data_IF_040537520461
#
_entry.id   IF_040537520461
#
_cell.length_a   1.000
_cell.length_b   1.000
_cell.length_c   1.000
_cell.angle_alpha   90.00
_cell.angle_beta   90.00
_cell.angle_gamma   90.00
#
_symmetry.space_group_name_H-M   'P 1'
#
loop_
_entity.id
_entity.type
_entity.pdbx_description
1 polymer ?
#
# COMPACT_ATOMS: atom_id res chain seq x y z
N UNK A 1 3.18 -22.74 -7.38
CA UNK A 1 3.59 -22.41 -5.95
C UNK A 1 2.65 -22.49 -5.01
N UNK A 2 3.06 -22.84 -3.10
CA UNK A 2 1.90 -22.67 -2.58
C UNK A 2 2.56 -21.49 -1.68
N UNK A 3 1.41 -21.10 -0.75
CA UNK A 3 1.73 -19.68 0.04
C UNK A 3 2.65 -19.79 1.25
N UNK A 4 2.69 -20.97 1.69
CA UNK A 4 4.32 -21.41 2.46
C UNK A 4 5.34 -21.37 2.42
N UNK A 5 5.44 -21.72 0.54
CA UNK A 5 6.78 -20.91 -0.19
C UNK A 5 6.82 -19.69 -0.53
N UNK A 6 5.91 -18.65 -1.09
CA UNK A 6 5.63 -17.23 -0.55
C UNK A 6 5.99 -16.91 0.91
N UNK A 7 5.82 -17.25 1.59
CA UNK A 7 6.14 -16.72 2.88
C UNK A 7 7.49 -16.89 3.49
N UNK A 8 8.09 -18.18 2.87
CA UNK A 8 9.55 -18.15 2.63
C UNK A 8 10.37 -16.95 2.17
N UNK A 9 10.23 -17.29 0.79
CA UNK A 9 10.51 -16.61 -0.40
C UNK A 9 10.34 -14.40 0.57
N UNK A 10 9.45 -14.12 1.06
CA UNK A 10 8.93 -12.72 1.52
C UNK A 10 10.22 -13.20 2.71
N UNK A 11 10.33 -14.21 3.78
CA UNK A 11 10.87 -13.91 4.61
C UNK A 11 12.37 -14.04 4.56
N UNK A 12 13.14 -14.50 3.19
CA UNK A 12 14.37 -13.98 2.74
C UNK A 12 14.79 -12.85 2.58
N UNK A 13 13.83 -12.32 1.82
CA UNK A 13 13.80 -10.69 1.41
C UNK A 13 13.90 -9.97 2.96
N UNK A 14 13.09 -10.05 3.38
CA UNK A 14 12.72 -9.46 5.31
C UNK A 14 13.23 -9.94 6.22
N UNK A 15 14.50 -10.52 6.33
CA UNK A 15 14.56 -11.31 7.44
C UNK A 15 14.64 -10.42 8.93
N UNK A 16 14.76 -9.08 8.57
CA UNK A 16 15.54 -8.33 9.35
C UNK A 16 14.17 -7.81 10.48
N UNK A 17 12.94 -8.32 9.23
CA UNK A 17 12.15 -7.70 9.67
C UNK A 17 10.39 -8.40 10.49
N UNK A 18 10.62 -9.64 9.51
CA UNK A 18 9.16 -10.66 10.12
C UNK A 18 9.16 -11.12 11.30
N UNK A 19 10.16 -10.73 12.48
CA UNK A 19 9.83 -10.86 13.91
C UNK A 19 9.23 -9.57 14.24
N UNK A 20 8.89 -8.51 13.56
CA UNK A 20 8.08 -7.69 14.19
C UNK A 20 6.41 -7.40 13.70
N UNK A 21 5.87 -8.61 13.43
CA UNK A 21 4.72 -8.02 12.78
C UNK A 21 4.20 -9.82 12.67
N UNK A 22 2.96 -9.79 13.08
CA UNK A 22 2.47 -10.79 12.53
C UNK A 22 2.05 -11.51 11.45
N UNK A 23 2.39 -12.60 10.89
CA UNK A 23 2.32 -12.61 9.61
C UNK A 23 0.91 -13.62 9.06
N UNK A 24 0.69 -14.91 9.91
CA UNK A 24 0.24 -15.77 9.34
C UNK A 24 -1.29 -16.01 8.55
N UNK A 25 -2.14 -14.85 9.36
CA UNK A 25 -2.79 -14.99 8.06
C UNK A 25 -2.78 -14.30 7.18
N UNK A 26 -1.74 -13.72 6.10
CA UNK A 26 -1.53 -13.25 5.14
C UNK A 26 -1.33 -14.26 4.30
N UNK A 27 -0.38 -15.63 5.35
CA UNK A 27 -0.15 -16.96 4.35
C UNK A 27 -1.18 -18.18 4.15
N UNK A 28 -2.01 -18.17 5.25
CA UNK A 28 -3.33 -19.02 5.15
C UNK A 28 -4.27 -18.56 3.97
N UNK A 29 -4.13 -17.52 3.53
CA UNK A 29 -4.92 -17.46 2.04
C UNK A 29 -4.41 -18.07 1.36
N UNK A 30 -5.57 -18.48 0.50
CA UNK A 30 -5.29 -18.95 -0.85
C UNK A 30 -4.39 -17.69 -1.60
N UNK A 31 -3.65 -18.74 -2.56
CA UNK A 31 -2.62 -17.78 -3.78
C UNK A 31 -3.70 -16.90 -4.70
N UNK A 32 -4.66 -17.28 -4.65
CA UNK A 32 -5.81 -17.11 -5.66
C UNK A 32 -6.21 -15.46 -5.05
N UNK A 33 -6.04 -15.37 -3.90
CA UNK A 33 -6.93 -14.07 -3.24
C UNK A 33 -5.64 -12.80 -3.66
N UNK A 34 -4.70 -13.37 -4.54
CA UNK A 34 -3.54 -12.13 -4.35
C UNK A 34 -2.96 -11.61 -3.45
N UNK A 35 -3.36 -11.71 -1.96
CA UNK A 35 -2.61 -11.26 -1.19
C UNK A 35 -1.49 -10.91 -0.51
N UNK A 36 -0.76 -12.58 -0.47
CA UNK A 36 0.13 -13.18 -0.25
C UNK A 36 1.32 -12.69 -1.23
N UNK A 37 1.26 -12.67 -2.88
CA UNK A 37 1.79 -12.24 -3.86
C UNK A 37 2.22 -10.61 -3.47
N UNK A 38 1.07 -9.90 -3.28
CA UNK A 38 1.41 -8.23 -3.24
C UNK A 38 2.15 -8.30 -1.98
N UNK A 39 1.97 -9.08 -1.30
CA UNK A 39 3.16 -8.93 0.03
C UNK A 39 4.46 -9.35 -0.27
N UNK A 40 3.96 -10.34 -1.00
CA UNK A 40 5.49 -10.78 -1.88
C UNK A 40 6.05 -9.59 -2.50
N UNK A 41 6.00 -8.97 -3.40
CA UNK A 41 5.78 -7.89 -4.26
C UNK A 41 6.71 -6.96 -3.39
N UNK A 42 5.72 -6.65 -2.77
CA UNK A 42 6.03 -5.40 -1.67
C UNK A 42 7.53 -5.95 -0.79
N UNK A 43 8.05 -6.49 -0.48
CA UNK A 43 8.84 -7.39 -0.27
C UNK A 43 9.82 -7.18 -0.70
N UNK A 44 9.92 -7.63 -2.26
CA UNK A 44 11.10 -7.43 -2.94
C UNK A 44 11.52 -5.81 -3.09
N UNK A 45 10.24 -4.69 -3.02
CA UNK A 45 10.51 -3.86 -3.33
C UNK A 45 11.32 -2.73 -2.43
N UNK A 46 11.30 -3.60 -1.27
CA UNK A 46 11.83 -2.87 -0.01
C UNK A 46 13.30 -3.38 -0.12
N UNK A 47 13.46 -4.57 -0.69
CA UNK A 47 14.84 -6.07 -1.24
C UNK A 47 15.58 -4.40 -2.05
N UNK A 48 15.35 -4.75 -3.13
CA UNK A 48 15.79 -3.75 -4.19
C UNK A 48 16.23 -2.47 -3.97
N UNK A 49 14.92 -1.02 -2.89
CA UNK A 49 15.44 -0.22 -2.55
C UNK A 49 17.00 -0.17 -1.20
N UNK A 50 16.82 -1.53 -0.70
CA UNK A 50 17.91 -1.83 0.47
C UNK A 50 19.02 -1.83 -0.42
N UNK A 51 19.36 -2.31 -1.16
CA UNK A 51 20.61 -3.26 -2.20
C UNK A 51 21.00 -1.58 -3.07
N UNK A 52 19.85 -0.99 -3.36
CA UNK A 52 20.15 0.50 -4.12
C UNK A 52 20.89 1.35 -2.86
N UNK A 53 20.92 1.22 -1.49
CA UNK A 53 21.80 1.61 -0.76
C UNK A 53 20.15 3.38 -0.05
N UNK A 54 19.47 3.08 -0.39
CA UNK A 54 18.60 3.62 -0.15
C UNK A 54 17.70 3.53 1.29
N UNK A 55 17.93 4.72 1.97
CA UNK A 55 17.19 4.51 3.72
C UNK A 55 15.54 4.50 3.58
N UNK A 56 15.11 3.70 4.50
CA UNK A 56 13.63 3.03 4.84
C UNK A 56 13.23 3.17 5.96
N UNK A 57 12.00 2.84 6.05
CA UNK A 57 11.31 3.04 7.76
C UNK A 57 10.05 2.43 7.71
N UNK A 58 9.94 1.61 8.98
CA UNK A 58 8.21 1.00 9.30
C UNK A 58 7.65 2.20 9.81
N UNK A 59 6.81 2.69 9.71
CA UNK A 59 6.89 4.36 10.08
C UNK A 59 5.91 3.49 11.46
N UNK A 60 4.77 2.26 11.12
CA UNK A 60 4.16 1.41 11.92
C UNK A 60 4.97 1.39 13.49
N UNK A 61 6.02 1.11 13.84
CA UNK A 61 7.42 0.68 14.59
C UNK A 61 7.31 1.90 15.47
N UNK A 62 7.00 3.12 15.30
CA UNK A 62 6.63 4.28 15.78
C UNK A 62 5.60 4.35 16.80
N UNK A 63 4.68 3.38 16.67
CA UNK A 63 3.39 3.07 17.41
C UNK A 63 3.39 2.43 18.26
N UNK A 64 2.92 2.37 19.32
CA UNK A 64 2.99 1.38 20.53
C UNK A 64 1.93 0.06 19.93
N UNK A 65 1.27 0.44 18.68
CA UNK A 65 0.51 -0.91 18.33
C UNK A 65 1.30 -1.81 17.28
N UNK A 66 1.32 -2.85 17.00
CA UNK A 66 3.03 -3.07 15.94
C UNK A 66 2.44 -4.07 15.68
N UNK A 67 1.96 -5.45 16.15
CA UNK A 67 2.02 -6.73 15.26
C UNK A 67 0.98 -7.10 14.55
N UNK A 68 -0.12 -7.08 14.87
CA UNK A 68 -1.46 -7.44 14.10
C UNK A 68 -1.91 -6.51 13.12
N UNK A 69 -1.74 -5.11 13.70
CA UNK A 69 -2.49 -4.14 12.89
C UNK A 69 -1.29 -4.00 11.11
N UNK A 70 0.34 -4.07 11.18
CA UNK A 70 0.73 -3.82 10.26
C UNK A 70 0.38 -4.85 8.72
N UNK A 71 -0.37 -5.73 8.82
CA UNK A 71 -1.35 -6.80 7.84
C UNK A 71 -2.51 -6.15 7.06
N UNK A 72 -2.83 -4.87 7.99
CA UNK A 72 -4.72 -4.52 7.44
C UNK A 72 -4.30 -3.74 6.06
N UNK A 73 -5.22 -2.83 5.73
CA UNK A 73 -5.35 -2.57 4.61
C UNK A 73 -5.37 -1.27 5.12
N UNK A 74 -4.20 0.01 3.72
CA UNK A 74 -4.86 1.71 4.08
C UNK A 74 -6.19 2.08 3.59
N UNK A 75 -6.82 1.31 4.61
CA UNK A 75 -8.34 2.11 3.85
C UNK A 75 -9.06 2.03 5.09
N UNK A 76 -9.63 3.50 5.33
CA UNK A 76 -10.67 4.18 6.59
C UNK A 76 -11.83 3.59 6.70
N UNK A 77 -11.91 2.89 7.96
CA UNK A 77 -12.55 1.98 8.02
C UNK A 77 -14.66 2.81 7.35
N UNK A 78 -15.39 1.89 7.01
CA UNK A 78 -16.69 1.87 6.47
C UNK A 78 -17.59 1.42 7.36
N UNK A 79 -18.59 1.57 6.98
CA UNK A 79 -19.98 0.84 7.48
C UNK A 79 -20.82 -0.41 6.40
N UNK A 80 -20.06 -0.04 5.10
CA UNK A 80 -20.80 -0.49 3.82
C UNK A 80 -19.43 -1.63 3.30
N UNK A 81 -18.63 -1.50 3.55
CA UNK A 81 -17.23 -2.29 3.40
C UNK A 81 -16.69 -3.59 3.70
N UNK A 82 -17.26 -3.77 5.14
CA UNK A 82 -17.24 -5.15 5.67
C UNK A 82 -17.89 -6.30 5.28
N UNK A 83 -18.09 -6.58 4.11
CA UNK A 83 -18.69 -7.93 4.03
C UNK A 83 -18.32 -9.39 4.89
N UNK A 84 -19.16 -9.77 5.31
CA UNK A 84 -18.92 -10.79 6.99
C UNK A 84 -18.14 -11.91 5.57
N UNK A 85 -16.75 -12.00 5.60
CA UNK A 85 -16.13 -12.98 4.55
C UNK A 85 -15.07 -12.69 3.98
N UNK A 86 -14.18 -11.62 4.49
CA UNK A 86 -12.71 -11.14 3.43
C UNK A 86 -11.63 -10.66 4.66
N UNK A 87 -11.95 -10.96 5.89
CA UNK A 87 -11.16 -10.95 6.89
C UNK A 87 -11.36 -11.46 8.33
N UNK A 88 -10.92 -12.93 8.38
CA UNK A 88 -11.17 -14.06 9.07
C UNK A 88 -9.80 -13.67 9.83
N UNK A 89 -9.93 -13.73 11.33
CA UNK A 89 -8.86 -13.68 12.66
C UNK A 89 -8.23 -12.54 12.91
N UNK A 90 -8.65 -10.87 12.66
CA UNK A 90 -8.36 -10.14 12.71
C UNK A 90 -9.37 -9.41 14.11
N UNK A 91 -10.11 -10.26 15.11
CA UNK A 91 -11.25 -9.53 15.48
C UNK A 91 -11.01 -9.15 16.30
N UNK A 92 -9.69 -8.37 17.14
CA UNK A 92 -9.57 -7.94 18.75
C UNK A 92 -8.62 -6.40 18.49
N UNK A 93 -8.73 -5.90 17.14
CA UNK A 93 -8.21 -5.03 16.93
C UNK A 93 -9.15 -3.58 16.78
N UNK A 94 -9.57 -2.82 17.66
CA UNK A 94 -10.39 -1.61 18.02
C UNK A 94 -10.43 -0.79 16.76
N UNK A 95 -11.38 0.04 16.55
CA UNK A 95 -12.10 1.28 15.57
C UNK A 95 -10.63 1.76 15.42
N UNK A 96 -10.08 2.82 16.83
CA UNK A 96 -9.29 3.83 16.36
C UNK A 96 -7.57 3.21 16.27
N UNK A 97 -7.40 1.95 16.26
CA UNK A 97 -6.41 1.38 15.48
C UNK A 97 -6.39 1.17 14.49
N UNK A 98 -7.26 0.74 13.66
CA UNK A 98 -7.97 0.65 12.81
C UNK A 98 -7.65 2.13 11.55
N UNK A 99 -8.31 3.02 12.61
CA UNK A 99 -8.16 4.71 11.90
C UNK A 99 -7.00 5.03 11.84
N UNK A 100 -5.84 5.26 12.61
CA UNK A 100 -4.83 5.33 12.83
C UNK A 100 -3.85 4.25 11.78
N UNK A 101 -4.40 3.22 11.52
CA UNK A 101 -3.09 2.14 10.73
C UNK A 101 -3.63 3.18 9.30
N UNK A 102 -4.77 3.21 9.06
CA UNK A 102 -5.36 3.34 7.77
C UNK A 102 -4.21 4.02 6.81
N UNK A 103 -4.06 5.44 7.93
CA UNK A 103 -3.35 6.71 7.66
C UNK A 103 -1.86 6.37 7.89
N UNK A 104 -1.09 5.33 7.74
CA UNK A 104 0.41 5.24 8.27
C UNK A 104 0.94 4.65 6.96
N UNK A 105 1.67 4.78 6.24
CA UNK A 105 2.06 4.56 5.34
C UNK A 105 2.66 3.10 5.74
N UNK A 106 2.85 1.18 4.69
CA UNK A 106 3.48 0.64 5.49
C UNK A 106 4.90 0.85 5.38
N UNK A 107 5.66 1.31 4.69
CA UNK A 107 7.15 1.58 4.29
C UNK A 107 7.45 3.33 4.14
N UNK A 108 8.26 3.85 4.13
CA UNK A 108 8.68 5.00 3.70
C UNK A 108 10.13 4.86 3.52
N UNK A 109 10.66 5.64 2.02
CA UNK A 109 11.89 5.05 1.85
C UNK A 109 12.31 6.34 1.59
N UNK A 110 13.76 6.88 2.09
CA UNK A 110 14.05 7.79 1.39
C UNK A 110 15.74 7.87 0.56
N UNK A 111 15.37 8.58 -0.45
CA UNK A 111 16.39 8.60 -1.51
C UNK A 111 17.08 10.02 -1.91
N UNK A 112 17.91 10.37 -1.55
CA UNK A 112 18.62 11.78 -1.92
C UNK A 112 17.74 13.41 -0.97
N UNK A 113 17.28 13.05 0.00
CA UNK A 113 16.32 13.89 0.89
C UNK A 113 15.21 13.82 0.50
N UNK A 114 14.63 12.88 -0.57
CA UNK A 114 13.39 12.90 -1.14
C UNK A 114 12.72 11.56 0.00
N UNK A 115 11.60 11.35 0.03
CA UNK A 115 10.28 10.71 0.84
C UNK A 115 9.09 10.21 -0.08
N UNK A 116 9.01 9.00 -0.60
CA UNK A 116 8.25 8.22 -0.99
C UNK A 116 7.46 7.37 0.19
N UNK A 117 6.12 7.18 0.22
CA UNK A 117 5.16 6.72 1.23
C UNK A 117 4.67 5.57 0.78
N UNK A 118 4.86 4.22 0.60
CA UNK A 118 4.19 3.01 0.51
C UNK A 118 2.80 2.71 1.05
N UNK A 119 1.82 2.22 0.26
CA UNK A 119 0.58 2.22 0.96
C UNK A 119 0.10 1.07 0.16
N UNK A 120 -0.59 0.12 0.75
CA UNK A 120 -1.13 -1.00 0.47
C UNK A 120 -2.88 -1.07 0.58
N UNK A 121 -3.77 -1.48 -0.41
CA UNK A 121 -4.89 -1.66 -0.74
C UNK A 121 -5.75 -0.34 -0.30
N UNK A 122 -4.99 0.69 -0.41
CA UNK A 122 -5.90 2.22 -0.93
C UNK A 122 -5.04 3.40 -0.31
N UNK A 123 -5.46 4.11 -0.68
CA UNK A 123 -4.86 5.42 -0.50
C UNK A 123 -5.71 6.60 0.56
N UNK A 124 -5.74 7.07 1.64
CA UNK A 124 -6.53 7.53 2.11
C UNK A 124 -6.54 8.97 2.58
N UNK A 125 -5.14 9.17 2.30
CA UNK A 125 -4.84 10.69 1.86
C UNK A 125 -5.49 11.37 0.62
N UNK A 126 -5.69 10.74 -0.36
CA UNK A 126 -6.34 10.73 -1.42
C UNK A 126 -7.56 11.06 -1.25
N UNK A 127 -8.46 10.15 -0.31
CA UNK A 127 -9.73 9.72 0.06
C UNK A 127 -10.29 10.79 0.50
N UNK A 128 -9.56 11.73 1.24
CA UNK A 128 -9.81 12.58 2.26
C UNK A 128 -9.43 14.03 1.49
N UNK A 129 -8.49 14.40 0.89
CA UNK A 129 -8.03 15.42 0.62
C UNK A 129 -8.78 15.92 -1.00
N UNK A 130 -8.92 14.98 -2.13
CA UNK A 130 -9.79 14.85 -2.78
C UNK A 130 -11.53 14.85 -2.21
N UNK A 131 -11.82 14.93 -1.57
CA UNK A 131 -13.30 14.50 -1.30
C UNK A 131 -13.85 13.32 -2.02
N UNK A 132 -13.30 12.23 -2.27
CA UNK A 132 -13.67 10.98 -3.36
C UNK A 132 -14.02 9.88 -2.48
N UNK A 133 -15.25 9.62 -2.14
CA UNK A 133 -15.57 8.25 -1.98
C UNK A 133 -15.68 7.00 -2.88
N UNK A 134 -14.52 6.15 -2.92
CA UNK A 134 -14.70 4.96 -4.20
C UNK A 134 -14.40 3.75 -3.53
N UNK A 135 -14.54 2.73 -4.07
CA UNK A 135 -14.55 1.76 -3.34
C UNK A 135 -12.83 0.43 -4.71
N UNK A 136 -12.98 1.01 -5.35
CA UNK A 136 -11.60 0.65 -5.92
C UNK A 136 -10.15 0.74 -4.82
N UNK A 137 -9.27 -0.10 -4.88
CA UNK A 137 -8.00 -0.11 -4.43
C UNK A 137 -7.00 -0.75 -4.45
N UNK A 138 -5.79 0.29 -5.07
CA UNK A 138 -4.90 0.02 -6.14
C UNK A 138 -3.95 -1.18 -4.47
N UNK A 139 -3.44 -2.10 -5.12
CA UNK A 139 -2.86 -3.08 -4.20
C UNK A 139 -1.67 -2.41 -3.35
N UNK A 140 -0.79 -1.76 -4.66
CA UNK A 140 0.21 -0.57 -3.94
C UNK A 140 -0.02 0.32 -4.87
N UNK A 141 0.04 1.90 -3.74
CA UNK A 141 0.43 3.08 -4.54
C UNK A 141 1.41 3.76 -3.60
N UNK A 142 2.21 4.69 -4.49
CA UNK A 142 3.60 5.33 -3.71
C UNK A 142 2.91 6.82 -4.04
N UNK A 143 3.46 7.54 -2.94
CA UNK A 143 2.87 9.01 -3.30
C UNK A 143 4.31 9.86 -2.76
N UNK A 144 4.60 10.67 -3.07
CA UNK A 144 5.91 11.70 -2.46
C UNK A 144 5.61 12.07 -1.00
N UNK A 145 6.25 11.71 -0.01
CA UNK A 145 5.96 12.60 1.12
C UNK A 145 5.92 11.55 2.38
N UNK A 146 5.61 12.38 3.70
CA UNK A 146 5.60 11.34 4.77
C UNK A 146 5.15 12.04 5.30
N UNK A 147 4.50 11.21 6.81
CA UNK A 147 4.04 11.66 7.51
C UNK A 147 4.49 12.93 8.37
N UNK A 148 3.71 13.71 9.13
CA UNK A 148 4.47 14.91 9.82
C UNK A 148 5.03 13.73 11.28
N UNK A 149 6.27 14.67 11.96
CA UNK A 149 6.11 14.16 13.01
C UNK A 149 5.21 14.19 13.99
N UNK A 150 5.28 13.13 14.66
CA UNK A 150 3.73 12.70 15.89
C UNK A 150 2.81 12.27 15.21
N UNK A 151 2.93 12.09 14.03
CA UNK A 151 1.22 11.66 13.15
C UNK A 151 1.37 10.66 12.32
N UNK A 152 0.12 9.81 12.17
CA UNK A 152 -0.58 10.60 12.41
C UNK A 152 -1.33 10.21 14.31
N UNK A 153 -1.88 10.55 14.67
CA UNK A 153 -2.18 10.21 16.44
C UNK A 153 -3.63 10.37 16.70
N UNK A 154 -4.19 9.42 17.39
CA UNK A 154 -5.24 9.53 18.28
C UNK A 154 -5.27 10.23 19.57
N UNK A 155 -6.86 11.32 19.41
CA UNK A 155 -6.92 11.97 20.64
C UNK A 155 -7.74 10.99 21.12
N UNK A 156 -7.88 10.33 22.71
CA UNK A 156 -8.75 9.16 22.70
C UNK A 156 -10.20 10.26 23.10
N UNK A 157 -9.79 11.09 23.89
CA UNK A 157 -10.78 11.75 24.38
C UNK A 157 -11.81 12.49 23.71
N UNK A 158 -11.20 13.09 22.27
CA UNK A 158 -12.36 13.39 21.35
C UNK A 158 -12.99 12.37 20.42
N UNK A 159 -11.93 10.99 20.32
CA UNK A 159 -12.72 10.14 19.77
C UNK A 159 -12.22 10.50 18.08
N UNK A 160 -10.88 11.09 18.15
CA UNK A 160 -10.58 11.88 17.09
C UNK A 160 -9.40 11.30 16.47
N UNK A 161 -8.94 10.90 14.92
CA UNK A 161 -7.77 10.73 15.12
C UNK A 161 -7.48 12.00 14.28
N UNK A 162 -6.29 12.54 14.19
CA UNK A 162 -5.73 13.68 13.94
C UNK A 162 -4.35 13.39 12.71
N UNK A 163 -4.50 13.57 11.35
CA UNK A 163 -3.35 13.46 10.87
C UNK A 163 -2.52 14.78 10.13
N UNK A 164 -1.22 14.53 9.50
CA UNK A 164 -0.26 15.45 8.93
C UNK A 164 0.40 14.68 8.09
N UNK A 165 0.38 15.19 6.43
CA UNK A 165 1.07 14.45 5.62
C UNK A 165 1.62 15.64 4.72
N UNK A 166 3.27 16.00 4.64
CA UNK A 166 4.35 16.54 4.31
C UNK A 166 4.54 15.92 2.81
N UNK A 167 4.06 16.80 1.48
CA UNK A 167 4.09 16.11 0.28
C UNK A 167 5.44 17.14 0.07
N UNK A 168 6.64 16.50 -0.60
CA UNK A 168 7.78 17.16 -1.20
C UNK A 168 8.14 18.29 -0.48
N UNK A 169 9.45 18.30 0.02
CA UNK A 169 9.85 19.50 0.86
C UNK A 169 9.00 20.32 1.93
N UNK A 170 8.77 19.31 2.38
CA UNK A 170 7.46 20.56 3.35
C UNK A 170 6.14 21.34 3.17
N UNK A 171 6.72 21.83 1.70
CA UNK A 171 5.83 22.63 1.05
C UNK A 171 4.38 23.14 1.07
N UNK A 172 3.80 21.53 0.39
CA UNK A 172 2.22 21.17 0.19
C UNK A 172 2.58 20.39 2.03
N UNK A 173 1.53 20.40 2.47
CA UNK A 173 0.88 19.42 4.09
C UNK A 173 -0.50 19.35 3.50
N UNK A 174 -0.63 18.14 3.46
CA UNK A 174 -2.30 17.96 3.97
C UNK A 174 -2.26 17.38 5.65
N UNK A 175 -3.54 18.56 5.89
CA UNK A 175 -3.22 17.90 7.63
C UNK A 175 -5.18 17.87 7.60
N UNK A 176 -5.39 17.17 9.19
CA UNK A 176 -7.03 17.06 9.52
C UNK A 176 -7.53 16.28 10.58
N UNK A 177 -8.45 16.06 10.75
CA UNK A 177 -9.24 15.31 11.77
C UNK A 177 -10.27 14.43 11.11
N UNK A 178 -10.06 12.86 11.21
CA UNK A 178 -11.19 12.23 10.91
C UNK A 178 -12.36 11.87 12.48
N UNK A 179 -13.26 11.96 12.36
CA UNK A 179 -14.39 11.27 13.88
C UNK A 179 -13.89 9.83 13.72
N UNK A 180 -13.56 9.08 14.86
CA UNK A 180 -13.01 7.33 14.87
C UNK A 180 -14.87 7.28 15.07
N UNK A 181 -15.87 6.87 13.84
CA UNK A 181 -17.09 6.20 13.82
C UNK A 181 -17.30 5.46 12.61
N UNK A 182 -17.83 4.10 12.32
CA UNK A 182 -18.27 3.52 11.43
C UNK A 182 -19.34 4.57 10.69
N UNK A 183 -18.98 4.76 9.09
CA UNK A 183 -20.02 5.34 8.37
C UNK A 183 -19.90 4.96 7.23
N UNK A 184 -21.05 5.27 6.61
CA UNK A 184 -20.63 5.03 4.89
C UNK A 184 -20.07 6.05 4.25
N UNK A 185 -19.97 7.48 4.82
CA UNK A 185 -19.31 8.24 3.74
C UNK A 185 -17.50 8.58 4.85
N UNK A 186 -16.79 9.13 4.25
CA UNK A 186 -15.31 9.52 5.41
C UNK A 186 -15.81 10.24 6.44
N UNK A 187 -15.41 10.05 7.66
CA UNK A 187 -15.70 10.96 8.94
C UNK A 187 -14.55 11.97 9.11
N UNK A 188 -14.54 12.23 8.03
CA UNK A 188 -13.44 14.06 8.22
C UNK A 188 -14.54 15.17 8.82
N UNK A 189 -13.62 15.47 10.14
CA UNK A 189 -14.22 16.35 11.02
C UNK A 189 -13.41 18.42 10.02
N UNK A 190 -12.33 17.85 9.84
CA UNK A 190 -11.69 19.19 9.25
C UNK A 190 -10.35 18.59 8.56
N UNK A 191 -10.54 19.31 7.07
CA UNK A 191 -9.23 18.76 6.39
C UNK A 191 -8.44 20.70 5.99
N UNK A 192 -7.19 20.58 5.84
CA UNK A 192 -6.02 21.77 5.48
C UNK A 192 -5.32 20.90 4.26
N UNK A 193 -5.51 21.99 2.80
CA UNK A 193 -6.47 23.14 2.22
C UNK A 193 -8.32 22.22 2.65
N UNK A 194 -8.75 23.74 2.93
CA UNK A 194 -10.43 22.97 3.56
C UNK A 194 -11.25 22.97 2.09
N UNK A 195 -10.83 23.58 0.85
CA UNK A 195 -11.27 23.19 -0.53
C UNK A 195 -10.93 21.37 -1.06
N UNK A 196 -9.71 20.74 0.07
CA UNK A 196 -8.90 19.69 -0.58
C UNK A 196 -7.98 20.30 -1.78
N UNK A 197 -7.09 19.14 -2.05
CA UNK A 197 -5.23 19.38 -2.71
C UNK A 197 -5.76 17.60 -3.57
N UNK A 198 -5.42 17.91 -4.90
CA UNK A 198 -4.89 16.74 -5.23
C UNK A 198 -3.38 15.95 -5.04
N UNK A 199 -3.52 14.99 -4.52
CA UNK A 199 -2.38 14.28 -3.96
C UNK A 199 -1.48 13.60 -5.24
N UNK A 200 -0.16 14.31 -5.36
CA UNK A 200 0.60 13.78 -6.35
C UNK A 200 0.17 12.01 -6.47
N UNK A 201 0.82 11.22 -7.52
CA UNK A 201 0.94 9.70 -7.09
C UNK A 201 1.90 9.45 -7.97
N UNK A 202 2.95 8.63 -7.38
CA UNK A 202 4.51 8.66 -7.66
C UNK A 202 4.34 7.33 -9.19
N UNK A 203 3.37 6.55 -8.36
CA UNK A 203 2.79 5.57 -8.98
C UNK A 203 2.18 4.34 -8.19
N UNK A 204 0.97 3.62 -9.12
CA UNK A 204 0.64 2.09 -8.99
C UNK A 204 0.86 1.19 -9.48
N UNK A 205 1.06 -0.16 -8.31
CA UNK A 205 1.13 -1.16 -8.87
C UNK A 205 0.30 -2.03 -8.42
N UNK A 206 -0.21 -2.65 -9.60
CA UNK A 206 -1.24 -3.76 -9.34
C UNK A 206 -0.49 -5.28 -9.49
N UNK A 207 -0.86 -6.13 -8.29
CA UNK A 207 -0.54 -7.46 -8.38
C UNK A 207 -1.56 -8.74 -8.46
N UNK A 208 -1.07 -9.40 -9.63
CA UNK A 208 -2.35 -10.97 -9.79
C UNK A 208 -1.88 -12.25 -9.91
N UNK A 209 -2.04 -12.84 -9.93
CA UNK A 209 -1.30 -14.06 -10.07
C UNK A 209 -2.49 -14.77 -11.51
N UNK A 210 -4.08 -14.36 -11.41
CA UNK A 210 -4.56 -15.13 -12.65
C UNK A 210 -5.40 -13.96 -13.43
N UNK A 211 -5.26 -12.78 -13.11
CA UNK A 211 -5.98 -11.71 -13.76
C UNK A 211 -6.28 -11.75 -15.50
N UNK A 212 -7.19 -11.89 -16.34
CA UNK A 212 -6.91 -11.68 -17.61
C UNK A 212 -6.53 -10.08 -17.92
N UNK A 213 -6.08 -10.15 -19.22
CA UNK A 213 -5.28 -8.72 -19.81
C UNK A 213 -6.42 -7.42 -20.06
N UNK A 214 -7.84 -7.87 -20.38
CA UNK A 214 -8.97 -7.08 -20.14
C UNK A 214 -9.16 -6.42 -19.15
N UNK A 215 -9.55 -7.38 -17.75
CA UNK A 215 -9.65 -6.71 -16.36
C UNK A 215 -8.66 -5.72 -15.89
N UNK A 216 -7.15 -6.20 -16.25
CA UNK A 216 -5.74 -5.36 -15.80
C UNK A 216 -6.02 -4.07 -16.39
N UNK A 217 -6.24 -3.80 -17.71
CA UNK A 217 -6.63 -3.13 -18.16
C UNK A 217 -7.54 -1.39 -18.13
N UNK A 218 -8.70 -2.59 -18.13
CA UNK A 218 -9.98 -1.98 -17.18
C UNK A 218 -9.88 -0.96 -16.39
N UNK A 219 -8.81 -2.39 -15.01
CA UNK A 219 -8.17 -1.84 -13.64
C UNK A 219 -7.36 -0.30 -13.56
N UNK A 220 -6.51 -0.33 -14.45
CA UNK A 220 -5.24 0.76 -14.93
C UNK A 220 -6.01 1.66 -15.19
N UNK A 221 -6.57 1.50 -15.89
CA UNK A 221 -7.25 2.43 -16.45
C UNK A 221 -8.90 3.50 -15.83
N UNK A 222 -9.12 2.66 -14.99
CA UNK A 222 -9.96 3.30 -13.67
C UNK A 222 -8.90 4.42 -12.96
N UNK A 223 -7.48 3.32 -12.46
CA UNK A 223 -6.91 4.03 -11.88
C UNK A 223 -6.33 5.28 -11.84
N UNK A 224 -6.02 5.22 -13.48
CA UNK A 224 -5.46 6.38 -14.05
C UNK A 224 -6.33 7.61 -13.84
N UNK A 225 -7.38 7.70 -14.34
CA UNK A 225 -8.80 8.41 -14.34
C UNK A 225 -8.78 9.05 -12.84
N UNK A 226 -8.93 7.69 -12.05
CA UNK A 226 -9.78 8.59 -10.11
C UNK A 226 -8.15 8.99 -9.65
N UNK A 227 -6.60 8.75 -9.80
CA UNK A 227 -5.91 9.19 -9.48
C UNK A 227 -5.08 10.03 -10.22
N UNK A 228 -5.79 10.88 -11.18
CA UNK A 228 -5.34 11.22 -12.33
C UNK A 228 -3.53 11.26 -13.18
N UNK A 229 -3.32 10.27 -12.89
CA UNK A 229 -1.99 9.37 -13.26
C UNK A 229 -1.77 10.07 -14.37
N UNK A 230 -0.71 11.31 -14.76
CA UNK A 230 -0.81 12.03 -16.37
C UNK A 230 0.10 10.89 -17.09
N UNK A 231 1.34 10.55 -16.59
CA UNK A 231 2.20 8.85 -17.54
C UNK A 231 1.84 7.84 -17.19
N UNK A 232 1.67 7.04 -17.87
CA UNK A 232 1.29 5.86 -18.46
C UNK A 232 2.49 4.97 -17.37
N UNK A 233 3.17 5.02 -17.79
CA UNK A 233 4.51 4.30 -17.51
C UNK A 233 4.75 4.38 -15.39
N UNK A 234 3.81 4.89 -14.40
CA UNK A 234 3.72 4.86 -13.30
C UNK A 234 2.61 4.03 -13.42
N UNK A 235 1.71 3.24 -14.07
CA UNK A 235 1.14 2.18 -13.23
C UNK A 235 1.40 1.05 -14.23
N UNK A 236 1.77 0.25 -13.55
CA UNK A 236 2.59 -1.19 -12.90
C UNK A 236 1.71 -2.47 -12.99
N UNK A 237 1.93 -3.49 -13.78
CA UNK A 237 1.46 -4.56 -13.49
C UNK A 237 2.54 -5.70 -13.00
N UNK A 238 2.53 -6.61 -12.18
CA UNK A 238 2.82 -7.61 -11.77
C UNK A 238 2.13 -8.43 -11.79
N UNK A 239 2.44 -9.56 -12.32
CA UNK A 239 1.34 -10.75 -12.52
C UNK A 239 2.08 -12.17 -12.66
N UNK A 240 1.17 -13.24 -12.04
CA UNK A 240 1.91 -14.73 -11.90
C UNK A 240 1.19 -15.34 -12.91
N UNK A 241 1.24 -14.54 -14.20
CA UNK A 241 0.39 -14.75 -15.50
C UNK A 241 1.13 -14.26 -16.48
N UNK A 242 1.32 -14.37 -17.88
CA UNK A 242 1.11 -13.97 -18.88
C UNK A 242 0.33 -13.07 -19.03
N UNK A 243 0.28 -11.80 -19.15
CA UNK A 243 -0.06 -10.57 -19.25
C UNK A 243 0.72 -9.60 -20.64
N UNK A 244 1.35 -10.29 -21.38
CA UNK A 244 2.31 -9.50 -22.53
C UNK A 244 1.39 -8.92 -23.87
N UNK A 245 -0.11 -9.03 -23.64
CA UNK A 245 -1.27 -8.13 -24.43
C UNK A 245 -1.79 -7.14 -23.67
N UNK A 246 -1.01 -6.95 -22.47
CA UNK A 246 -1.40 -5.44 -21.80
C UNK A 246 -1.06 -4.22 -22.62
N UNK A 247 -2.33 -3.33 -22.13
CA UNK A 247 -1.71 -1.85 -22.82
C UNK A 247 -0.85 -0.91 -22.35
N UNK A 248 -0.54 -1.85 -20.94
CA UNK A 248 0.36 -0.98 -19.62
C UNK A 248 1.90 -2.23 -19.36
N UNK A 249 2.50 -0.96 -18.83
CA UNK A 249 4.13 -2.15 -18.28
C UNK A 249 3.93 -3.52 -17.02
N UNK A 250 4.34 -4.51 -18.23
CA UNK A 250 3.89 -5.52 -17.07
C UNK A 250 5.10 -6.42 -16.87
N UNK A 251 5.04 -7.00 -15.91
CA UNK A 251 6.55 -7.76 -15.27
C UNK A 251 5.81 -9.16 -14.87
N UNK A 252 5.41 -10.48 -15.60
CA UNK A 252 5.40 -11.42 -15.16
C UNK A 252 6.57 -12.31 -14.40
N UNK A 253 6.00 -12.79 -13.19
CA UNK A 253 6.62 -13.79 -11.84
C UNK A 253 6.13 -14.92 -12.32
N UNK A 254 6.92 -16.42 -13.05
CA UNK A 254 6.51 -17.38 -12.75
C UNK A 254 6.41 -17.94 -11.63
N UNK A 255 4.72 -18.37 -11.16
CA UNK A 255 4.83 -18.99 -9.47
C UNK A 255 5.21 -20.53 -9.77
N UNK A 256 5.21 -21.17 -11.10
CA UNK A 256 4.99 -22.45 -11.59
C UNK A 256 6.55 -23.26 -11.56
N UNK A 257 7.89 -22.20 -11.24
CA UNK A 257 8.88 -22.52 -11.42
C UNK A 257 9.84 -22.45 -10.15
N UNK A 258 10.99 -22.75 -9.76
CA UNK A 258 11.29 -23.31 -8.74
C UNK A 258 11.89 -21.87 -7.64
N UNK A 259 12.13 -21.85 -6.69
CA UNK A 259 11.86 -21.11 -5.46
C UNK A 259 12.91 -19.46 -5.92
N UNK A 260 14.23 -19.84 -6.06
CA UNK A 260 15.00 -19.39 -6.37
C UNK A 260 14.73 -18.34 -8.06
N UNK A 261 14.14 -19.19 -8.95
CA UNK A 261 14.23 -18.59 -9.83
C UNK A 261 12.42 -17.24 -9.58
N UNK A 262 11.49 -17.96 -9.11
CA UNK A 262 10.72 -17.06 -8.70
C UNK A 262 11.13 -15.35 -7.76
N UNK A 263 12.10 -15.97 -6.79
CA UNK A 263 13.23 -14.56 -6.57
C UNK A 263 13.73 -13.91 -7.43
N UNK A 264 14.30 -14.68 -8.49
CA UNK A 264 15.23 -13.34 -9.28
C UNK A 264 13.92 -12.61 -10.13
N UNK A 265 13.06 -13.42 -10.39
CA UNK A 265 11.57 -12.83 -11.27
C UNK A 265 11.35 -11.65 -10.24
N UNK A 266 10.80 -11.88 -8.99
CA UNK A 266 10.32 -10.95 -8.17
C UNK A 266 11.25 -9.73 -7.94
N UNK A 267 12.42 -10.05 -7.83
CA UNK A 267 13.48 -9.27 -7.77
C UNK A 267 13.60 -7.88 -9.33
N UNK A 268 13.95 -8.43 -10.37
CA UNK A 268 13.66 -8.00 -11.88
C UNK A 268 12.47 -7.23 -11.73
N UNK A 269 11.27 -7.41 -11.21
CA UNK A 269 9.83 -6.72 -11.96
C UNK A 269 9.95 -5.71 -10.68
N UNK A 270 10.72 -6.11 -9.28
CA UNK A 270 10.81 -4.93 -8.55
C UNK A 270 11.73 -3.66 -8.80
N UNK A 271 12.68 -4.37 -9.25
CA UNK A 271 14.01 -3.49 -9.71
C UNK A 271 13.58 -1.95 -10.74
N UNK A 272 13.10 -2.95 -12.20
CA UNK A 272 12.28 -1.74 -13.57
C UNK A 272 10.97 -1.58 -12.82
N UNK A 273 10.10 -1.80 -12.34
CA UNK A 273 9.11 -0.88 -10.89
C UNK A 273 9.77 0.33 -10.56
N UNK A 274 10.57 0.40 -10.23
CA UNK A 274 11.52 1.29 -8.99
C UNK A 274 12.03 2.40 -10.26
N UNK A 275 12.38 1.57 -10.83
CA UNK A 275 13.10 2.21 -12.44
C UNK A 275 12.12 3.51 -12.99
N UNK A 276 11.03 3.10 -13.27
CA UNK A 276 9.42 3.17 -14.06
C UNK A 276 9.27 3.97 -13.10
N UNK A 277 9.03 4.29 -11.94
CA UNK A 277 8.39 5.00 -11.33
C UNK A 277 8.84 6.54 -10.89
N UNK A 278 10.49 6.26 -11.35
CA UNK A 278 10.91 7.54 -11.23
C UNK A 278 11.47 7.88 -9.94
N UNK A 279 11.39 6.99 -8.86
CA UNK A 279 11.98 7.42 -7.47
C UNK A 279 13.56 8.17 -8.07
N UNK A 280 13.49 9.43 -7.66
CA UNK A 280 14.61 10.00 -7.92
C UNK A 280 15.16 10.60 -6.56
#
# INVERSE_FOLDING_TARGET
MNSQTLKKLAKSMLEDYIEFFEWDDVWERPISSGTSFEWLILAALITESKERGWNYEYPILKHEIKEEIFILRNEIPQHHGAQPGHSSNVSNINLSERFLQSLVPKIIIEKDGIYYSFFREGCPYHKVMCNQDYSERPDIIVIPGKPSVGFPYIDKDRGEVHFSFNFMDGSNIAEGILRITNSPNIPCKKRSPLRGMNIPITGIVECSVNKTAKVANDQLLCYKNLFKVQNKNRLLLITGNDLSHSDWDNHYVDLERKEEEVLEDCIRAAKSTLDSLGIK
#
